data_IF_334192330852
#
_entry.id   IF_334192330852
#
_cell.length_a   1.000
_cell.length_b   1.000
_cell.length_c   1.000
_cell.angle_alpha   90.00
_cell.angle_beta   90.00
_cell.angle_gamma   90.00
#
_symmetry.space_group_name_H-M   'P 1'
#
loop_
_entity.id
_entity.type
_entity.pdbx_description
1 polymer ?
#
# COMPACT_ATOMS: atom_id res chain seq x y z
N UNK A 1 -3.84 7.35 -11.58
CA UNK A 1 -4.87 5.97 -10.64
C UNK A 1 -5.62 6.60 -10.00
N UNK A 2 -4.95 6.84 -8.32
CA UNK A 2 -5.46 7.14 -6.82
C UNK A 2 -6.59 8.07 -7.00
N UNK A 3 -6.23 9.68 -7.91
CA UNK A 3 -7.63 10.29 -8.08
C UNK A 3 -8.60 9.74 -8.90
N UNK A 4 -8.39 9.50 -9.27
CA UNK A 4 -9.51 8.86 -10.40
C UNK A 4 -10.16 7.35 -10.24
N UNK A 5 -9.60 6.81 -8.46
CA UNK A 5 -10.03 5.91 -7.69
C UNK A 5 -11.09 6.23 -6.78
N UNK A 6 -11.23 7.87 -6.94
CA UNK A 6 -11.59 8.53 -5.82
C UNK A 6 -11.24 8.78 -4.21
N UNK A 7 -9.70 8.50 -4.58
CA UNK A 7 -8.95 8.57 -3.10
C UNK A 7 -8.65 10.47 -3.08
N UNK A 8 -8.60 10.73 -1.62
CA UNK A 8 -8.48 12.15 -1.74
C UNK A 8 -8.31 12.43 -0.25
N UNK A 9 -8.42 13.59 0.41
CA UNK A 9 -8.85 14.26 1.92
C UNK A 9 -9.34 13.62 2.23
N UNK A 10 -9.01 12.56 3.53
CA UNK A 10 -9.49 11.96 5.12
C UNK A 10 -8.80 10.72 4.62
N UNK A 11 -8.37 9.83 3.75
CA UNK A 11 -8.37 8.60 3.08
C UNK A 11 -6.67 8.33 3.26
N UNK A 12 -7.11 6.81 3.74
CA UNK A 12 -5.39 6.33 3.86
C UNK A 12 -5.16 5.41 3.09
N UNK A 13 -3.92 5.59 2.78
CA UNK A 13 -3.35 4.23 1.38
C UNK A 13 -2.36 4.13 2.29
N UNK A 14 -2.56 2.38 2.15
CA UNK A 14 -1.58 1.64 2.97
C UNK A 14 0.03 1.58 1.46
N UNK A 15 1.06 1.49 1.89
CA UNK A 15 2.30 1.44 0.96
C UNK A 15 2.98 0.51 1.73
N UNK A 16 4.18 0.25 0.79
CA UNK A 16 5.22 -0.52 1.34
C UNK A 16 6.25 0.34 2.12
N UNK A 17 6.64 0.27 3.40
CA UNK A 17 7.83 0.78 4.42
C UNK A 17 9.03 0.77 3.84
N UNK A 18 9.39 -0.10 2.92
CA UNK A 18 11.13 -0.19 2.11
C UNK A 18 10.56 -0.11 0.67
N UNK A 19 11.48 0.69 0.10
CA UNK A 19 11.38 0.90 -1.21
C UNK A 19 11.38 2.38 -1.59
N UNK A 20 10.26 2.24 -3.15
CA UNK A 20 10.02 3.61 -3.73
C UNK A 20 9.29 4.73 -2.84
N UNK A 21 9.74 5.61 -2.40
CA UNK A 21 9.57 6.71 -1.76
C UNK A 21 8.31 7.54 -2.90
N UNK A 22 8.06 7.42 -3.82
CA UNK A 22 7.40 8.10 -4.85
C UNK A 22 6.13 7.33 -4.65
N UNK A 23 5.75 6.16 -4.24
CA UNK A 23 4.37 5.62 -3.82
C UNK A 23 3.87 6.50 -3.15
N UNK A 24 4.62 6.84 -1.79
CA UNK A 24 4.15 7.40 -1.23
C UNK A 24 3.91 8.94 -1.34
N UNK A 25 4.53 9.85 -2.00
CA UNK A 25 4.50 10.89 -2.45
C UNK A 25 3.08 10.80 -3.74
N UNK A 26 3.30 9.94 -4.21
CA UNK A 26 1.51 9.78 -5.01
C UNK A 26 0.41 10.00 -3.96
N UNK A 27 0.57 9.24 -2.85
CA UNK A 27 -0.98 9.27 -1.77
C UNK A 27 -1.12 10.64 -1.42
N UNK A 28 0.33 11.33 -1.05
CA UNK A 28 0.35 12.66 -0.75
C UNK A 28 -0.13 13.54 -1.78
N UNK A 29 0.35 13.48 -2.90
CA UNK A 29 0.09 14.78 -3.88
C UNK A 29 -1.64 14.33 -3.97
N UNK A 30 -2.34 13.06 -3.80
CA UNK A 30 -3.59 13.03 -4.14
C UNK A 30 -4.72 13.73 -2.78
N UNK A 31 -3.55 14.06 -1.81
CA UNK A 31 -4.58 14.52 -0.65
C UNK A 31 -4.56 13.29 0.37
N UNK A 32 -4.10 12.73 0.47
CA UNK A 32 -4.29 11.18 1.06
C UNK A 32 -3.74 10.98 2.34
N UNK A 33 -3.34 10.17 3.56
CA UNK A 33 -2.41 9.78 3.83
C UNK A 33 -2.03 8.31 3.78
N UNK A 34 -0.07 8.49 3.46
CA UNK A 34 0.06 7.11 3.56
C UNK A 34 0.42 6.68 4.89
N UNK A 35 -0.26 5.20 5.02
CA UNK A 35 0.26 4.34 5.92
C UNK A 35 1.15 3.39 5.54
N UNK A 36 2.01 3.01 6.03
CA UNK A 36 2.71 2.08 5.92
C UNK A 36 2.93 0.65 6.50
N UNK A 37 2.86 -0.53 5.48
CA UNK A 37 3.12 -1.64 6.03
C UNK A 37 4.43 -2.43 5.59
N UNK A 38 5.00 -3.41 6.12
CA UNK A 38 6.03 -3.83 5.64
C UNK A 38 6.15 -4.59 4.74
N UNK A 39 7.29 -5.45 4.30
CA UNK A 39 7.47 -6.71 3.41
C UNK A 39 8.09 -7.82 4.19
N UNK A 40 7.70 -8.82 3.14
CA UNK A 40 8.26 -10.21 3.68
C UNK A 40 9.95 -10.09 3.24
N UNK A 41 10.82 -10.33 4.20
CA UNK A 41 12.16 -9.91 4.10
C UNK A 41 12.40 -11.17 2.60
N UNK A 42 12.00 -12.07 2.56
CA UNK A 42 12.46 -13.48 1.77
C UNK A 42 12.01 -12.54 -0.07
N UNK A 43 11.14 -12.02 -0.12
CA UNK A 43 10.38 -11.82 -1.31
C UNK A 43 10.47 -10.37 -1.66
N UNK A 44 10.80 -9.20 -0.77
CA UNK A 44 10.87 -7.96 -0.61
C UNK A 44 8.97 -7.35 -1.69
N UNK A 45 8.65 -7.70 -1.20
CA UNK A 45 6.63 -7.98 -1.50
C UNK A 45 5.78 -7.21 -0.21
N UNK A 46 5.03 -6.79 -0.37
CA UNK A 46 4.14 -6.35 0.69
C UNK A 46 3.74 -7.49 1.56
N UNK A 47 3.98 -7.90 2.96
CA UNK A 47 3.11 -8.49 3.66
C UNK A 47 1.98 -8.43 3.91
N UNK A 48 1.22 -9.49 3.90
CA UNK A 48 -0.40 -9.15 4.18
C UNK A 48 -0.33 -9.41 5.59
N UNK A 49 0.42 -9.89 6.32
CA UNK A 49 0.22 -9.83 7.71
C UNK A 49 0.14 -8.10 8.56
N UNK A 50 1.21 -7.49 7.63
CA UNK A 50 1.66 -6.53 8.06
C UNK A 50 0.66 -5.21 7.55
N UNK A 51 0.17 -5.54 6.49
CA UNK A 51 -1.37 -4.67 6.21
C UNK A 51 -2.58 -4.66 7.01
N UNK A 52 -2.85 -6.01 7.20
CA UNK A 52 -4.19 -6.18 8.05
C UNK A 52 -4.08 -5.57 9.08
N UNK A 53 -2.68 -5.46 10.12
CA UNK A 53 -2.26 -5.05 11.28
C UNK A 53 -2.51 -3.44 11.19
N UNK A 54 -2.36 -2.78 10.03
CA UNK A 54 -2.35 -1.38 10.13
C UNK A 54 -3.83 -1.23 9.30
N UNK A 55 -4.51 -1.70 9.14
CA UNK A 55 -6.28 -1.34 8.34
C UNK A 55 -7.00 -0.49 9.39
N UNK A 56 -7.48 0.48 8.95
CA UNK A 56 -8.44 1.46 10.07
C UNK A 56 -9.76 1.63 9.02
N UNK A 57 -10.67 2.14 9.88
CA UNK A 57 -11.62 2.76 8.89
C UNK A 57 -11.61 3.81 7.53
N UNK A 58 -10.93 4.47 7.88
CA UNK A 58 -10.22 5.19 7.17
C UNK A 58 -9.24 5.07 5.73
N UNK A 59 -9.17 3.46 5.85
CA UNK A 59 -7.94 2.49 4.47
C UNK A 59 -9.12 2.00 3.50
N UNK A 60 -8.81 3.10 2.66
CA UNK A 60 -9.32 3.07 1.24
C UNK A 60 -8.74 1.50 -0.08
N UNK A 61 -7.13 1.87 0.29
CA UNK A 61 -6.91 1.24 -0.82
C UNK A 61 -5.40 0.29 -0.17
N UNK A 62 -4.51 -0.10 -0.78
CA UNK A 62 -3.49 -0.59 -0.72
C UNK A 62 -3.14 -0.79 -2.16
N UNK A 63 -1.81 -0.55 -2.03
CA UNK A 63 -0.70 0.22 -2.97
C UNK A 63 0.26 -1.29 -3.18
N UNK A 64 0.49 -2.03 -4.14
CA UNK A 64 1.33 -2.83 -3.91
C UNK A 64 2.71 -2.71 -5.49
N UNK A 65 3.31 -3.28 -4.99
CA UNK A 65 4.72 -3.03 -5.59
C UNK A 65 5.19 -4.85 -5.98
N UNK A 66 5.48 -4.67 -7.23
CA UNK A 66 5.88 -6.11 -7.72
C UNK A 66 7.77 -5.63 -7.82
N UNK A 67 8.48 -6.56 -6.93
CA UNK A 67 9.83 -6.30 -6.53
C UNK A 67 10.76 -7.59 -7.36
N UNK A 68 11.74 -6.96 -7.88
CA UNK A 68 12.89 -7.61 -8.22
C UNK A 68 12.10 -8.59 -9.33
N UNK A 69 11.20 -8.53 -9.95
CA UNK A 69 10.70 -9.40 -11.21
C UNK A 69 9.55 -10.58 -10.44
N UNK A 70 9.27 -10.40 -8.83
CA UNK A 70 8.55 -11.28 -8.20
C UNK A 70 7.21 -10.70 -8.34
N UNK A 71 5.90 -11.22 -8.60
CA UNK A 71 5.15 -10.69 -8.03
C UNK A 71 4.33 -10.34 -6.49
N UNK A 72 3.75 -9.98 -5.98
CA UNK A 72 3.28 -9.82 -4.83
C UNK A 72 1.82 -10.89 -4.99
N UNK A 73 1.67 -11.18 -3.55
CA UNK A 73 0.57 -12.21 -3.22
C UNK A 73 -0.88 -11.30 -3.55
N UNK A 74 -0.91 -10.80 -4.34
CA UNK A 74 -2.12 -9.84 -4.51
C UNK A 74 -3.55 -10.43 -4.27
N UNK A 75 -3.50 -12.13 -4.18
CA UNK A 75 -4.76 -12.82 -3.74
C UNK A 75 -5.04 -12.72 -2.27
N UNK A 76 -4.01 -13.18 -2.12
CA UNK A 76 -3.61 -12.71 -0.16
C UNK A 76 -4.35 -11.32 0.25
N UNK A 77 -3.55 -10.14 -0.71
CA UNK A 77 -3.86 -9.00 -0.11
C UNK A 77 -5.36 -8.94 -0.20
N UNK A 78 -5.97 -9.33 -1.35
CA UNK A 78 -7.24 -9.35 -1.47
C UNK A 78 -8.53 -9.34 -0.12
N UNK A 79 -7.97 -10.63 0.63
CA UNK A 79 -8.44 -11.39 1.43
C UNK A 79 -8.64 -10.20 2.74
N UNK A 80 -7.29 -9.35 2.78
CA UNK A 80 -7.58 -8.01 3.99
C UNK A 80 -8.66 -7.42 4.11
#
# INVERSE_FOLDING_TARGET
MLMAAGVGRGDEVIVPAFGNIEVAEAVASAGATPVFADIDPVTYCLDPATVEAVVTSRTVAVVVVHRFGRPADVAALHRV
#
